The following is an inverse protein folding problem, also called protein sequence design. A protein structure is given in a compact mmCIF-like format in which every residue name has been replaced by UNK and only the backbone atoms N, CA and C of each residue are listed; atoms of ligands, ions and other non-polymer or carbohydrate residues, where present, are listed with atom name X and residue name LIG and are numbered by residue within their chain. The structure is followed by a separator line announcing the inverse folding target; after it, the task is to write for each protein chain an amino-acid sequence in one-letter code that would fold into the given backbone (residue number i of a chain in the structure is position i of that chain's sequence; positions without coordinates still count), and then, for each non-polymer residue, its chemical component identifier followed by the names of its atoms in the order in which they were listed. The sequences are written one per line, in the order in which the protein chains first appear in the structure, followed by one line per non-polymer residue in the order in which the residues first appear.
data_IF_875250948615
#
_entry.id   IF_875250948615
#
_cell.length_a   1.000
_cell.length_b   1.000
_cell.length_c   1.000
_cell.angle_alpha   90.00
_cell.angle_beta   90.00
_cell.angle_gamma   90.00
#
_symmetry.space_group_name_H-M   'P 1'
#
loop_
_entity.id
_entity.type
_entity.pdbx_description
1 polymer ?
#
# COMPACT_ATOMS: atom_id res chain seq x y z
N UNK A 1 21.24 15.12 -4.50
CA UNK A 1 21.19 14.03 -4.49
C UNK A 1 20.16 12.88 -4.52
N UNK A 2 19.99 11.92 -5.67
CA UNK A 2 19.34 11.15 -5.96
C UNK A 2 18.89 10.50 -4.80
N UNK A 3 17.54 10.65 -4.44
CA UNK A 3 17.14 10.18 -3.45
C UNK A 3 16.89 8.68 -3.65
N UNK A 4 16.83 7.97 -5.07
CA UNK A 4 16.59 6.60 -5.15
C UNK A 4 17.62 5.99 -5.06
N UNK A 5 18.72 6.63 -5.30
CA UNK A 5 20.31 5.77 -4.77
C UNK A 5 20.57 5.76 -3.58
N UNK A 6 20.10 6.46 -2.51
CA UNK A 6 20.21 6.61 -1.44
C UNK A 6 19.55 6.36 0.02
N UNK A 7 18.20 5.34 -1.07
CA UNK A 7 17.36 4.79 0.07
C UNK A 7 17.67 3.14 -0.36
N UNK A 8 17.64 2.26 0.96
CA UNK A 8 17.18 1.06 1.27
C UNK A 8 15.71 0.46 1.06
N UNK A 9 15.57 -0.69 -0.08
CA UNK A 9 13.88 -0.90 -0.44
C UNK A 9 14.44 -2.77 -0.03
N UNK A 10 13.23 -2.85 0.61
CA UNK A 10 13.07 -3.98 1.49
C UNK A 10 13.89 -4.50 1.79
N UNK A 11 14.75 -4.03 2.71
CA UNK A 11 16.26 -4.77 3.67
C UNK A 11 15.36 -5.86 4.74
N UNK A 12 16.19 -7.08 4.43
CA UNK A 12 15.72 -8.20 5.18
C UNK A 12 16.04 -7.94 6.71
N UNK A 13 16.99 -6.92 6.25
CA UNK A 13 17.85 -6.27 8.31
C UNK A 13 16.50 -5.72 8.78
N UNK A 14 15.21 -5.32 7.86
CA UNK A 14 14.28 -4.59 9.48
C UNK A 14 13.21 -5.62 9.29
N UNK A 15 13.18 -5.93 8.21
CA UNK A 15 12.08 -7.17 8.05
C UNK A 15 12.12 -8.38 7.35
N UNK A 16 12.10 -9.49 7.32
CA UNK A 16 12.40 -10.56 6.92
C UNK A 16 11.14 -10.46 5.43
N UNK A 17 11.48 -10.52 4.08
CA UNK A 17 10.55 -10.21 3.42
C UNK A 17 10.17 -12.28 3.24
N UNK A 18 10.77 -13.15 3.87
CA UNK A 18 10.26 -14.56 3.72
C UNK A 18 9.21 -14.62 4.57
N UNK A 19 9.36 -14.11 5.84
CA UNK A 19 8.56 -13.65 6.88
C UNK A 19 7.33 -13.03 6.69
N UNK A 20 7.29 -11.89 5.61
CA UNK A 20 5.68 -11.35 4.99
C UNK A 20 5.36 -12.53 4.01
N UNK A 21 5.98 -13.28 3.52
CA UNK A 21 5.44 -14.36 2.17
C UNK A 21 4.71 -15.34 3.01
N UNK A 22 5.37 -15.56 3.97
CA UNK A 22 4.75 -16.83 5.14
C UNK A 22 3.92 -16.47 5.60
N UNK A 23 3.86 -15.41 6.11
CA UNK A 23 2.58 -14.27 6.72
C UNK A 23 1.29 -14.52 5.84
N UNK A 24 1.34 -14.04 4.63
CA UNK A 24 0.46 -14.02 3.73
C UNK A 24 0.60 -14.94 3.18
N UNK A 25 0.76 -15.71 2.57
CA UNK A 25 1.03 -17.14 1.78
C UNK A 25 -0.17 -18.40 3.20
N UNK A 26 0.10 -18.32 4.06
CA UNK A 26 -0.74 -19.17 5.46
C UNK A 26 -2.32 -18.53 5.24
N UNK A 27 -1.93 -17.30 5.80
CA UNK A 27 -3.33 -16.39 5.69
C UNK A 27 -4.37 -16.14 4.82
N UNK A 28 -3.66 -16.12 3.46
CA UNK A 28 -4.69 -15.91 2.55
C UNK A 28 -4.52 -17.69 1.25
N UNK A 29 -3.71 -18.59 2.22
CA UNK A 29 -4.16 -19.99 1.59
C UNK A 29 -3.76 -20.19 0.26
N UNK A 30 -2.36 -19.51 -0.38
CA UNK A 30 -2.07 -19.05 -1.61
C UNK A 30 -1.39 -21.08 -1.73
N UNK A 31 -1.03 -21.74 -1.00
CA UNK A 31 -0.18 -22.47 -1.51
C UNK A 31 0.93 -22.21 -1.88
N UNK A 32 0.73 -23.29 -3.25
CA UNK A 32 2.23 -23.44 -4.30
C UNK A 32 2.36 -22.22 -4.67
N UNK A 33 1.78 -21.17 -4.68
CA UNK A 33 2.32 -19.52 -4.70
C UNK A 33 3.33 -18.97 -4.05
N UNK A 34 3.57 -19.58 -3.14
CA UNK A 34 4.54 -18.91 -1.95
C UNK A 34 5.72 -18.54 -2.55
N UNK A 35 6.51 -19.95 -3.33
CA UNK A 35 7.65 -19.38 -3.82
C UNK A 35 7.73 -18.31 -5.10
N UNK A 36 6.39 -18.24 -6.06
CA UNK A 36 6.48 -17.27 -6.58
C UNK A 36 6.30 -15.45 -5.99
N UNK A 37 5.78 -15.77 -5.09
CA UNK A 37 5.61 -14.25 -4.42
C UNK A 37 6.96 -14.35 -3.33
N UNK A 38 7.67 -14.62 -2.79
CA UNK A 38 9.14 -14.71 -2.81
C UNK A 38 10.43 -13.87 -3.79
N UNK A 39 9.65 -14.94 -5.17
CA UNK A 39 10.79 -14.53 -6.42
C UNK A 39 10.22 -13.15 -6.38
N UNK A 40 8.47 -12.82 -6.40
CA UNK A 40 8.13 -11.47 -6.76
C UNK A 40 8.64 -10.01 -6.01
N UNK A 41 9.29 -10.74 -4.74
CA UNK A 41 9.86 -9.44 -3.72
C UNK A 41 11.52 -9.59 -4.30
N UNK A 42 11.77 -10.48 -4.19
CA UNK A 42 13.33 -10.40 -4.85
C UNK A 42 13.79 -9.75 -6.29
N UNK A 43 12.48 -9.56 -7.13
CA UNK A 43 12.45 -9.21 -8.45
C UNK A 43 12.44 -7.69 -7.94
N UNK A 44 11.64 -6.75 -7.46
CA UNK A 44 10.88 -5.76 -6.82
C UNK A 44 12.51 -5.04 -6.46
N UNK A 45 13.06 -6.27 -5.20
CA UNK A 45 14.65 -5.63 -4.70
C UNK A 45 15.35 -5.14 -5.73
N UNK A 46 15.78 -6.07 -7.17
CA UNK A 46 16.29 -6.23 -7.65
C UNK A 46 15.93 -5.06 -9.03
N UNK A 47 14.91 -4.49 -8.93
CA UNK A 47 14.35 -3.56 -9.91
C UNK A 47 14.22 -2.29 -9.59
N UNK A 48 14.30 -2.20 -7.99
CA UNK A 48 14.07 -0.88 -7.25
C UNK A 48 15.70 -0.26 -7.31
N UNK A 49 16.13 1.03 -7.61
CA UNK A 49 15.40 1.93 -8.01
C UNK A 49 14.64 2.11 -9.32
N UNK A 50 15.50 1.16 -10.51
CA UNK A 50 15.47 2.06 -11.84
C UNK A 50 14.58 1.28 -12.73
N UNK A 51 13.67 0.95 -12.16
CA UNK A 51 12.37 -0.24 -12.64
C UNK A 51 11.69 1.47 -13.35
N UNK A 52 11.23 0.65 -14.90
CA UNK A 52 10.21 1.26 -15.57
C UNK A 52 9.12 0.27 -16.09
N UNK A 53 8.41 1.01 -17.03
CA UNK A 53 7.38 0.08 -17.66
C UNK A 53 8.23 -0.25 -18.97
N UNK A 54 8.98 -0.26 -19.46
CA UNK A 54 9.70 -0.08 -20.49
C UNK A 54 10.97 -1.57 -20.18
N UNK A 55 10.83 -1.62 -19.11
CA UNK A 55 12.02 -3.11 -18.71
C UNK A 55 11.20 -4.34 -18.84
N UNK A 56 11.78 -4.76 -19.97
CA UNK A 56 11.41 -6.46 -20.27
C UNK A 56 11.55 -7.48 -19.84
N UNK A 57 12.24 -6.84 -18.17
CA UNK A 57 11.42 -8.05 -16.97
C UNK A 57 10.34 -8.14 -16.63
N UNK A 58 9.76 -7.24 -17.06
CA UNK A 58 8.61 -7.32 -16.29
C UNK A 58 7.51 -8.09 -17.05
N UNK A 59 7.80 -8.82 -18.05
CA UNK A 59 7.08 -9.77 -18.59
C UNK A 59 6.96 -11.10 -19.18
N UNK A 60 8.31 -11.39 -18.47
CA UNK A 60 8.64 -12.71 -18.67
C UNK A 60 8.03 -13.75 -17.90
N UNK A 61 7.02 -13.51 -18.10
CA UNK A 61 6.35 -15.00 -16.90
C UNK A 61 4.86 -15.24 -17.87
N UNK A 62 4.79 -15.03 -18.84
CA UNK A 62 3.58 -15.77 -20.14
C UNK A 62 2.52 -14.61 -19.71
N UNK A 63 2.46 -13.62 -18.95
CA UNK A 63 1.61 -12.02 -18.69
C UNK A 63 1.53 -11.26 -19.98
N UNK A 64 1.03 -11.52 -21.02
CA UNK A 64 0.55 -10.20 -21.86
C UNK A 64 -0.14 -9.65 -21.15
N UNK A 65 0.47 -8.24 -20.76
CA UNK A 65 -0.67 -6.80 -21.22
C UNK A 65 -0.40 -6.40 -22.41
N UNK A 66 -0.87 -6.14 -23.05
CA UNK A 66 -1.38 -5.82 -23.91
C UNK A 66 -0.42 -4.09 -24.35
N UNK A 67 -0.84 -3.44 -23.50
CA UNK A 67 0.01 -2.04 -23.08
C UNK A 67 0.23 -2.20 -21.80
N UNK A 68 1.37 -2.15 -21.64
CA UNK A 68 1.96 -2.42 -19.84
C UNK A 68 1.61 -0.42 -19.79
N UNK A 69 1.83 0.26 -20.36
CA UNK A 69 1.89 1.76 -20.45
C UNK A 69 0.56 2.41 -19.91
N UNK A 70 -0.62 1.65 -20.08
CA UNK A 70 -2.04 1.83 -19.73
C UNK A 70 -2.13 1.75 -18.66
N UNK A 71 -1.69 0.78 -18.16
CA UNK A 71 -1.97 0.78 -16.61
C UNK A 71 -0.25 0.75 -15.96
N UNK A 72 -0.63 2.01 -14.91
CA UNK A 72 -0.33 2.63 -14.35
C UNK A 72 0.79 1.89 -13.01
N UNK A 73 0.53 1.08 -13.11
CA UNK A 73 1.15 -0.31 -11.87
C UNK A 73 1.68 -1.37 -12.44
N UNK A 74 2.97 -1.44 -12.15
CA UNK A 74 4.41 -1.98 -12.65
C UNK A 74 3.85 -3.64 -12.13
N UNK A 75 3.28 -4.53 -12.88
CA UNK A 75 2.53 -5.62 -11.97
C UNK A 75 3.53 -6.88 -12.36
N UNK A 76 3.83 -7.75 -11.47
CA UNK A 76 4.52 -8.98 -11.64
C UNK A 76 3.60 -9.95 -11.30
N UNK A 77 2.45 -10.73 -12.47
CA UNK A 77 1.43 -11.81 -12.45
C UNK A 77 2.37 -12.74 -12.24
N UNK A 78 1.88 -13.71 -11.28
CA UNK A 78 1.56 -15.17 -10.96
C UNK A 78 0.37 -16.01 -12.28
N UNK A 79 1.01 -16.64 -13.06
CA UNK A 79 -0.45 -17.29 -13.91
C UNK A 79 -0.78 -18.58 -13.20
N UNK A 80 -1.69 -18.60 -13.41
CA UNK A 80 -2.74 -19.50 -12.67
C UNK A 80 -2.57 -21.03 -12.77
N UNK A 81 -1.96 -21.27 -13.60
CA UNK A 81 -0.92 -23.22 -13.48
C UNK A 81 -0.09 -23.11 -12.35
N UNK A 82 0.37 -22.02 -11.97
CA UNK A 82 1.33 -21.83 -10.33
C UNK A 82 0.51 -23.09 -8.81
N UNK A 83 -0.64 -22.19 -9.04
CA UNK A 83 -1.89 -22.36 -8.07
C UNK A 83 -2.28 -24.07 -7.56
N UNK A 84 -2.33 -24.52 -9.37
CA UNK A 84 -2.54 -26.11 -9.11
C UNK A 84 -4.13 -26.18 -8.81
N UNK A 85 -4.34 -27.56 -8.29
CA UNK A 85 -6.15 -27.99 -8.64
C UNK A 85 -6.51 -27.17 -6.81
N UNK A 86 -5.38 -26.78 -5.89
CA UNK A 86 -5.63 -25.82 -5.04
C UNK A 86 -6.60 -24.36 -5.04
N UNK A 87 -6.86 -24.17 -5.56
CA UNK A 87 -7.01 -22.64 -6.46
C UNK A 87 -8.00 -21.69 -5.15
N UNK A 88 -7.17 -21.49 -4.75
CA UNK A 88 -7.79 -20.12 -3.56
C UNK A 88 -9.50 -20.08 -3.63
N UNK A 89 -10.26 -20.38 -2.80
CA UNK A 89 -11.60 -20.38 -3.19
C UNK A 89 -12.50 -19.15 -2.55
N UNK A 90 -11.64 -18.21 -2.21
CA UNK A 90 -12.06 -16.66 -1.11
C UNK A 90 -12.73 -15.93 -2.19
N UNK A 91 -13.21 -16.10 -3.83
CA UNK A 91 -13.61 -15.49 -4.58
C UNK A 91 -15.25 -16.24 -4.91
N UNK A 92 -15.54 -17.43 -3.99
CA UNK A 92 -16.46 -18.12 -4.11
C UNK A 92 -16.12 -19.16 -5.20
N UNK A 93 -17.20 -19.51 -5.88
CA UNK A 93 -17.01 -21.16 -6.57
C UNK A 93 -16.57 -21.28 -7.59
N UNK A 94 -16.03 -20.25 -7.92
CA UNK A 94 -14.82 -20.37 -9.21
C UNK A 94 -13.47 -20.16 -8.88
N UNK A 95 -13.08 -19.78 -7.47
CA UNK A 95 -11.66 -19.39 -6.84
C UNK A 95 -11.06 -17.81 -7.49
N UNK A 96 -10.16 -17.52 -6.81
CA UNK A 96 -9.78 -15.98 -7.32
C UNK A 96 -9.50 -15.97 -8.25
N UNK A 97 -8.81 -16.87 -9.22
CA UNK A 97 -8.11 -16.69 -10.65
C UNK A 97 -9.35 -16.74 -11.53
N UNK A 98 -10.70 -16.80 -11.22
CA UNK A 98 -11.89 -17.05 -12.39
C UNK A 98 -12.29 -15.29 -11.99
N UNK A 99 -12.26 -14.57 -11.08
CA UNK A 99 -12.68 -13.17 -11.14
C UNK A 99 -11.49 -12.39 -11.76
N UNK A 100 -11.96 -11.72 -12.59
CA UNK A 100 -11.37 -10.31 -12.86
C UNK A 100 -10.48 -9.34 -11.73
N UNK A 101 -9.41 -8.89 -12.27
CA UNK A 101 -8.19 -7.79 -11.69
C UNK A 101 -8.05 -8.11 -10.83
N UNK A 102 -7.59 -9.80 -10.09
CA UNK A 102 -7.11 -10.01 -8.88
C UNK A 102 -5.73 -9.20 -8.72
N UNK A 103 -5.59 -8.67 -7.67
CA UNK A 103 -4.41 -8.19 -7.23
C UNK A 103 -4.03 -8.33 -5.63
N UNK A 104 -3.10 -8.33 -5.72
CA UNK A 104 -2.04 -8.34 -4.47
C UNK A 104 -0.83 -7.40 -3.87
N UNK A 105 -0.91 -6.12 -3.19
CA UNK A 105 0.29 -5.67 -2.89
C UNK A 105 1.77 -6.11 -1.90
N UNK A 106 2.36 -6.48 -2.27
CA UNK A 106 3.31 -7.01 -0.80
C UNK A 106 3.40 -5.78 -0.42
N UNK A 107 3.50 -5.90 0.91
CA UNK A 107 3.93 -4.52 1.93
C UNK A 107 5.95 -4.52 1.45
N UNK A 108 5.91 -3.24 1.56
CA UNK A 108 6.91 -2.91 1.07
C UNK A 108 7.86 -1.83 2.39
N UNK A 109 9.31 -1.92 2.55
CA UNK A 109 9.90 -0.78 3.45
C UNK A 109 10.79 0.11 2.67
N UNK A 110 11.00 1.53 3.12
CA UNK A 110 12.41 1.89 2.80
C UNK A 110 12.90 2.65 3.80
N UNK A 111 13.83 2.63 3.69
CA UNK A 111 14.46 4.21 4.78
C UNK A 111 15.77 4.41 3.50
N UNK A 112 16.22 5.58 4.07
CA UNK A 112 17.60 6.50 4.21
C UNK A 112 18.64 5.72 4.47
N UNK A 113 19.68 5.52 3.84
CA UNK A 113 21.10 4.82 4.43
C UNK A 113 21.16 5.15 6.03
N UNK A 114 20.92 6.17 5.89
CA UNK A 114 21.68 7.29 7.37
C UNK A 114 20.68 7.58 8.13
N UNK A 115 19.49 6.84 8.14
CA UNK A 115 18.14 6.83 8.61
C UNK A 115 18.47 6.26 10.04
N UNK A 116 17.81 6.55 11.13
CA UNK A 116 17.64 5.87 12.33
C UNK A 116 16.92 4.40 12.25
N UNK A 117 17.05 3.23 12.42
CA UNK A 117 16.28 2.07 12.00
C UNK A 117 15.32 1.88 13.53
N UNK A 118 15.22 2.70 14.42
CA UNK A 118 14.48 2.57 15.61
C UNK A 118 12.85 3.44 15.38
N UNK A 119 12.89 4.54 14.56
CA UNK A 119 11.90 5.04 14.18
C UNK A 119 11.29 4.59 12.86
N UNK A 120 10.45 3.83 13.05
CA UNK A 120 9.17 3.14 12.39
C UNK A 120 8.07 3.23 11.65
N UNK A 121 7.54 4.00 11.23
CA UNK A 121 6.62 4.61 10.46
C UNK A 121 5.79 3.42 9.73
N UNK A 122 4.57 2.96 10.21
CA UNK A 122 3.84 2.29 8.88
C UNK A 122 2.16 2.54 8.44
N UNK A 123 2.39 2.97 7.52
CA UNK A 123 1.92 3.28 6.24
C UNK A 123 0.58 2.18 6.04
N UNK A 124 -0.62 2.33 6.05
CA UNK A 124 -1.71 1.42 5.79
C UNK A 124 -2.58 2.07 4.81
N UNK A 125 -2.90 1.68 3.64
CA UNK A 125 -3.96 1.75 2.48
C UNK A 125 -4.95 1.05 2.60
N UNK A 126 -5.65 1.15 1.61
CA UNK A 126 -6.99 0.53 1.75
C UNK A 126 -6.93 -0.87 0.88
N UNK A 127 -6.48 -0.51 -0.38
CA UNK A 127 -6.66 -1.59 -0.91
C UNK A 127 -5.90 -1.93 -2.20
N UNK A 128 -5.33 -2.87 -2.77
CA UNK A 128 -4.50 -3.02 -4.31
C UNK A 128 -5.69 -2.90 -5.02
N UNK A 129 -5.44 -1.71 -5.91
CA UNK A 129 -6.88 -1.76 -6.95
C UNK A 129 -6.10 -2.15 -8.49
N UNK A 130 -6.84 -3.03 -9.24
CA UNK A 130 -6.55 -2.99 -10.32
C UNK A 130 -7.94 -3.00 -11.43
N UNK A 131 -7.29 -2.89 -12.42
CA UNK A 131 -8.39 -2.71 -13.69
C UNK A 131 -8.02 -3.17 -15.08
N UNK A 132 -9.25 -3.69 -15.84
CA UNK A 132 -8.71 -3.79 -17.17
C UNK A 132 -7.13 -4.91 -17.56
N UNK A 133 -7.36 -5.88 -16.09
CA UNK A 133 -5.57 -7.00 -16.56
C UNK A 133 -6.52 -8.43 -16.76
N UNK A 134 -7.84 -8.16 -16.76
CA UNK A 134 -8.33 -9.83 -16.94
C UNK A 134 -8.28 -10.79 -15.91
N UNK A 135 -8.61 -12.14 -15.97
CA UNK A 135 -8.52 -13.27 -15.74
C UNK A 135 -7.08 -13.78 -15.83
N UNK A 136 -7.10 -15.24 -14.80
CA UNK A 136 -6.05 -15.90 -15.21
C UNK A 136 -4.79 -15.71 -14.50
N UNK A 137 -4.17 -14.68 -14.01
CA UNK A 137 -2.95 -14.45 -12.90
C UNK A 137 -3.56 -14.30 -11.29
N UNK A 138 -2.57 -13.76 -10.71
CA UNK A 138 -2.65 -13.16 -9.23
C UNK A 138 -1.68 -12.13 -9.74
N UNK A 139 -2.31 -10.60 -9.59
CA UNK A 139 -1.47 -9.50 -10.06
C UNK A 139 -0.65 -9.03 -9.08
N UNK A 140 1.21 -8.57 -9.04
CA UNK A 140 1.70 -8.67 -7.94
C UNK A 140 1.92 -7.12 -7.94
N UNK A 141 1.63 -6.49 -7.10
CA UNK A 141 2.59 -5.14 -7.02
C UNK A 141 2.98 -4.89 -5.62
N UNK A 142 3.54 -3.54 -5.54
CA UNK A 142 3.67 -3.02 -4.12
C UNK A 142 2.44 -1.64 -3.68
N UNK A 143 2.35 -1.18 -2.54
CA UNK A 143 1.27 -0.32 -2.05
C UNK A 143 1.67 0.91 -2.86
N UNK A 144 1.37 1.21 -3.72
CA UNK A 144 1.42 2.74 -5.06
C UNK A 144 2.35 2.45 -5.63
N UNK A 145 2.64 1.19 -5.33
CA UNK A 145 3.80 0.89 -7.00
C UNK A 145 5.16 1.38 -6.70
N UNK A 146 5.63 1.60 -5.47
CA UNK A 146 6.77 2.30 -5.03
C UNK A 146 7.96 1.61 -5.47
N UNK A 147 7.91 0.47 -6.09
CA UNK A 147 9.44 -0.37 -6.32
C UNK A 147 9.17 0.21 -8.02
N UNK A 148 8.04 0.95 -8.49
CA UNK A 148 8.18 1.33 -9.88
C UNK A 148 8.86 2.67 -10.10
N UNK A 149 9.76 3.40 -11.03
CA UNK A 149 10.08 4.41 -10.61
C UNK A 149 9.22 5.47 -11.80
N UNK A 150 9.00 4.70 -12.99
CA UNK A 150 7.94 5.29 -13.85
C UNK A 150 6.64 5.57 -12.44
N UNK A 151 5.53 4.82 -12.08
CA UNK A 151 5.01 4.90 -11.00
C UNK A 151 5.21 6.38 -9.88
N UNK A 152 6.38 5.92 -9.12
CA UNK A 152 6.64 6.99 -8.22
C UNK A 152 6.73 8.66 -8.89
N UNK A 153 6.71 8.52 -10.45
CA UNK A 153 6.86 9.83 -10.95
C UNK A 153 5.51 10.26 -11.57
N UNK A 154 4.69 9.39 -11.80
CA UNK A 154 3.60 9.64 -12.21
C UNK A 154 2.73 10.91 -11.53
N UNK A 155 2.08 11.68 -12.69
CA UNK A 155 1.13 12.69 -12.36
C UNK A 155 0.02 12.19 -11.21
N UNK A 156 -0.33 10.75 -11.07
CA UNK A 156 -1.11 10.52 -9.75
C UNK A 156 -0.32 10.01 -8.56
N UNK A 157 0.62 10.00 -8.43
CA UNK A 157 1.65 9.68 -6.83
C UNK A 157 2.75 10.37 -6.53
N UNK A 158 3.10 11.86 -7.48
CA UNK A 158 3.79 12.47 -6.81
C UNK A 158 3.59 13.04 -5.39
N UNK A 159 2.44 13.09 -4.96
CA UNK A 159 1.76 13.56 -3.33
C UNK A 159 2.42 12.30 -2.61
N UNK A 160 2.21 11.23 -2.84
CA UNK A 160 2.34 9.90 -1.81
C UNK A 160 3.86 10.12 -2.07
N UNK A 161 4.42 10.56 -2.73
CA UNK A 161 6.09 10.13 -3.29
C UNK A 161 6.48 11.47 -2.06
N UNK A 162 6.55 12.48 -2.04
CA UNK A 162 6.46 13.44 -1.49
C UNK A 162 6.30 13.09 0.24
N UNK A 163 5.24 12.85 0.45
CA UNK A 163 4.59 12.54 2.33
C UNK A 163 5.95 11.37 2.52
N UNK A 164 5.95 10.25 1.34
CA UNK A 164 6.71 9.07 2.33
C UNK A 164 8.63 9.73 2.04
N UNK A 165 8.71 10.43 1.43
CA UNK A 165 9.73 11.14 1.62
C UNK A 165 10.24 12.09 2.74
N UNK A 166 8.97 13.22 2.70
CA UNK A 166 9.29 13.76 3.98
C UNK A 166 9.18 12.78 5.43
N UNK A 167 8.30 11.63 4.87
CA UNK A 167 8.71 10.37 6.51
C UNK A 167 10.21 10.40 6.55
N UNK A 168 10.72 9.40 5.42
CA UNK A 168 12.16 9.35 5.45
C UNK A 168 13.13 10.12 5.74
N UNK A 169 12.66 11.50 5.44
CA UNK A 169 13.70 12.62 5.70
C UNK A 169 13.68 13.74 6.86
N UNK A 170 12.11 13.98 6.76
CA UNK A 170 12.12 15.00 8.44
C UNK A 170 11.87 14.25 9.44
N UNK A 171 11.78 12.86 9.54
CA UNK A 171 11.30 11.75 10.54
C UNK A 171 12.87 11.10 10.50
N UNK A 172 13.58 10.63 10.01
CA UNK A 172 14.48 9.76 10.07
C UNK A 172 14.03 8.68 9.89
N UNK A 173 13.33 7.73 9.56
CA UNK A 173 12.88 6.71 9.83
C UNK A 173 12.40 6.36 8.55
N UNK A 174 12.23 4.62 9.13
CA UNK A 174 11.73 3.49 8.41
C UNK A 174 9.83 3.60 8.01
N UNK A 175 9.88 3.74 6.58
CA UNK A 175 9.04 3.71 6.25
C UNK A 175 8.15 1.86 5.91
N UNK A 176 7.09 1.22 6.33
CA UNK A 176 6.48 0.21 5.82
C UNK A 176 5.30 0.96 5.08
N UNK A 177 4.65 0.41 4.03
CA UNK A 177 4.04 0.55 3.40
C UNK A 177 2.98 -0.94 3.37
N UNK A 178 1.84 -0.62 3.79
CA UNK A 178 0.71 -1.64 3.00
C UNK A 178 -0.47 -2.01 3.34
N UNK A 179 -1.43 -2.61 3.01
CA UNK A 179 -2.71 -2.44 2.58
C UNK A 179 -3.47 -3.19 3.90
N UNK A 180 -4.96 -2.41 4.05
CA UNK A 180 -5.42 -3.02 5.44
C UNK A 180 -6.13 -4.47 4.39
N UNK A 181 -6.68 -4.33 3.08
CA UNK A 181 -7.39 -5.69 2.46
C UNK A 181 -6.48 -5.82 1.71
N UNK A 182 -5.80 -6.77 1.68
CA UNK A 182 -4.66 -7.87 0.79
C UNK A 182 -4.92 -7.87 -0.10
N UNK A 183 -6.43 -8.17 -1.00
CA UNK A 183 -6.70 -8.78 -1.83
C UNK A 183 -7.58 -7.68 -2.48
N UNK A 184 -7.31 -7.54 -3.68
CA UNK A 184 -8.27 -7.08 -4.70
C UNK A 184 -8.96 -7.92 -5.43
N UNK A 185 -10.37 -7.67 -6.19
CA UNK A 185 -10.61 -8.80 -6.70
C UNK A 185 -11.94 -8.20 -7.28
N UNK A 186 -12.17 -7.55 -8.44
CA UNK A 186 -13.24 -7.31 -9.32
C UNK A 186 -14.56 -8.01 -9.29
N UNK A 187 -15.47 -7.13 -8.51
CA UNK A 187 -16.78 -7.76 -8.45
C UNK A 187 -16.72 -8.67 -7.29
N UNK A 188 -16.11 -8.71 -6.41
CA UNK A 188 -15.92 -9.94 -5.60
C UNK A 188 -16.25 -9.21 -3.82
N UNK A 189 -17.55 -9.41 -3.29
CA UNK A 189 -17.44 -9.06 -1.88
C UNK A 189 -16.28 -9.56 -0.89
N UNK A 190 -15.48 -8.34 -0.27
CA UNK A 190 -14.74 -8.75 0.70
C UNK A 190 -15.13 -9.44 2.04
N UNK A 191 -16.26 -9.98 2.33
CA UNK A 191 -17.84 -9.65 3.06
C UNK A 191 -16.63 -11.11 3.34
N UNK A 192 -16.39 -11.05 4.67
CA UNK A 192 -15.93 -12.62 5.33
C UNK A 192 -14.11 -12.61 5.49
N UNK A 193 -13.15 -11.66 4.99
CA UNK A 193 -12.23 -11.97 4.92
C UNK A 193 -11.63 -10.17 6.37
N UNK A 194 -12.37 -10.29 6.39
CA UNK A 194 -12.18 -8.43 7.18
C UNK A 194 -11.24 -9.07 8.51
N UNK A 195 -11.87 -10.64 9.60
CA UNK A 195 -11.29 -10.69 10.76
C UNK A 195 -9.65 -11.55 9.75
N UNK A 196 -9.32 -12.11 8.49
CA UNK A 196 -8.46 -12.23 8.28
C UNK A 196 -7.31 -11.21 7.93
N UNK A 197 -7.50 -10.14 7.45
CA UNK A 197 -7.15 -9.02 6.92
C UNK A 197 -6.43 -8.44 8.26
N UNK A 198 -7.52 -8.29 9.52
CA UNK A 198 -6.67 -7.58 10.32
C UNK A 198 -5.49 -8.43 10.92
N UNK A 199 -6.03 -10.15 11.15
CA UNK A 199 -4.87 -10.98 11.99
C UNK A 199 -3.64 -10.67 11.11
N UNK A 200 -4.01 -10.83 9.46
CA UNK A 200 -2.37 -10.09 9.07
C UNK A 200 -1.97 -8.96 9.57
N UNK A 201 -2.53 -8.10 9.75
CA UNK A 201 -1.78 -6.04 10.26
C UNK A 201 -1.62 -6.56 11.20
N UNK A 202 -2.54 -7.01 12.16
CA UNK A 202 -1.88 -7.34 13.69
C UNK A 202 -0.41 -7.86 13.49
N UNK A 203 -0.01 -9.15 12.58
CA UNK A 203 1.44 -9.74 12.75
C UNK A 203 2.00 -8.98 12.21
N UNK A 204 2.10 -7.79 10.76
CA UNK A 204 2.31 -7.42 10.05
C UNK A 204 3.11 -6.03 11.29
N UNK A 205 2.24 -5.26 12.24
CA UNK A 205 2.22 -4.48 13.44
C UNK A 205 3.55 -5.32 13.70
N UNK A 206 3.13 -6.50 14.63
CA UNK A 206 4.26 -7.25 15.61
C UNK A 206 5.74 -7.78 14.60
N UNK A 207 5.53 -7.65 13.85
CA UNK A 207 7.22 -8.17 12.99
C UNK A 207 7.52 -6.72 12.57
N UNK A 208 6.88 -5.87 12.02
CA UNK A 208 7.22 -4.22 11.60
C UNK A 208 7.88 -3.64 13.13
N UNK A 209 6.89 -3.24 14.24
CA UNK A 209 7.33 -3.12 15.19
C UNK A 209 7.12 -1.77 15.36
N UNK A 210 5.83 -0.74 14.65
CA UNK A 210 6.19 0.47 14.19
C UNK A 210 5.92 1.65 15.64
N UNK A 211 6.93 2.20 15.39
CA UNK A 211 5.99 3.97 16.83
C UNK A 211 5.20 4.68 16.14
N UNK A 212 4.68 3.99 15.27
CA UNK A 212 3.84 5.25 14.50
C UNK A 212 2.84 4.37 13.65
N UNK A 213 1.39 4.49 13.53
CA UNK A 213 0.76 3.67 12.18
C UNK A 213 -0.29 5.01 11.53
N UNK A 214 -0.12 4.99 10.88
CA UNK A 214 -0.68 6.31 9.65
C UNK A 214 -1.39 5.26 8.34
N UNK A 215 -2.48 5.58 8.69
CA UNK A 215 -3.93 5.22 7.84
C UNK A 215 -4.62 6.49 6.78
N UNK A 216 -5.02 5.78 5.57
CA UNK A 216 -5.63 7.11 5.09
C UNK A 216 -6.97 6.22 4.43
N UNK A 217 -7.88 7.14 4.60
CA UNK A 217 -9.32 7.36 4.08
C UNK A 217 -10.35 6.88 5.26
N UNK A 218 -11.73 6.86 5.24
CA UNK A 218 -12.61 6.04 6.06
C UNK A 218 -12.62 4.76 6.01
N UNK A 219 -12.28 4.07 4.78
CA UNK A 219 -12.46 2.66 4.59
C UNK A 219 -11.13 2.17 5.89
N UNK A 220 -10.00 2.45 6.20
CA UNK A 220 -8.97 2.20 7.08
C UNK A 220 -9.11 2.80 8.37
N UNK A 221 -10.19 3.70 8.64
CA UNK A 221 -10.85 3.87 10.03
C UNK A 221 -11.67 2.94 10.59
N UNK A 222 -12.92 2.22 9.35
CA UNK A 222 -14.02 1.52 9.95
C UNK A 222 -12.72 0.43 10.31
N UNK A 223 -11.99 -0.37 9.94
CA UNK A 223 -11.21 -1.15 9.64
C UNK A 223 -10.55 -1.08 10.91
N UNK A 224 -10.05 -0.38 11.59
CA UNK A 224 -8.74 0.03 12.61
C UNK A 224 -10.11 -0.25 13.43
N UNK A 225 -10.98 0.38 13.60
CA UNK A 225 -11.92 0.84 14.88
C UNK A 225 -13.50 0.78 14.43
N UNK A 226 -13.85 -0.64 14.28
CA UNK A 226 -15.41 -0.92 13.79
C UNK A 226 -16.22 -0.61 15.46
N UNK A 227 -17.49 0.25 14.65
CA UNK A 227 -18.38 1.00 15.51
C UNK A 227 -18.24 2.50 15.20
N UNK A 228 -16.98 3.38 14.63
CA UNK A 228 -17.40 4.24 14.23
C UNK A 228 -17.81 4.52 12.75
N UNK A 229 -17.65 3.44 12.02
CA UNK A 229 -18.50 3.81 11.03
C UNK A 229 -20.09 3.57 10.60
N UNK A 230 -20.62 4.06 11.92
CA UNK A 230 -22.19 4.69 11.97
C UNK A 230 -22.10 5.89 11.39
N UNK A 231 -21.13 6.77 11.07
CA UNK A 231 -21.21 7.92 10.69
C UNK A 231 -22.01 8.22 9.28
N UNK A 232 -22.78 8.65 9.06
CA UNK A 232 -23.37 9.58 7.55
C UNK A 232 -22.28 10.50 6.96
N UNK A 233 -22.31 10.11 5.47
CA UNK A 233 -21.19 10.90 4.68
C UNK A 233 -21.06 11.61 5.29
N UNK A 234 -19.46 12.15 4.80
CA UNK A 234 -19.23 13.89 5.84
C UNK A 234 -18.31 13.22 6.96
N UNK A 235 -19.13 12.65 7.85
CA UNK A 235 -18.73 12.74 9.32
C UNK A 235 -16.70 12.53 9.00
N UNK A 236 -16.53 11.45 8.36
CA UNK A 236 -15.09 11.17 8.20
C UNK A 236 -14.11 12.90 7.92
N UNK A 237 -15.01 13.41 6.94
CA UNK A 237 -13.88 14.91 6.53
C UNK A 237 -14.54 15.76 8.07
N UNK A 238 -15.04 16.02 8.44
CA UNK A 238 -15.40 16.73 9.31
C UNK A 238 -14.07 16.66 10.17
N UNK A 239 -14.30 15.03 11.12
CA UNK A 239 -13.20 14.31 11.80
C UNK A 239 -11.60 14.61 11.14
N UNK A 240 -11.24 14.94 9.83
CA UNK A 240 -9.80 14.90 9.62
C UNK A 240 -9.31 16.09 9.00
N UNK A 241 -10.42 16.78 9.26
CA UNK A 241 -10.34 18.39 8.32
C UNK A 241 -9.34 19.33 8.68
N UNK A 242 -9.22 19.30 9.78
CA UNK A 242 -8.56 20.23 10.59
C UNK A 242 -6.91 19.77 11.11
N UNK A 243 -7.39 18.29 11.84
CA UNK A 243 -6.14 17.26 12.11
C UNK A 243 -6.35 15.70 11.62
N UNK A 244 -5.39 14.87 11.48
CA UNK A 244 -5.50 13.75 11.78
C UNK A 244 -6.32 13.09 12.99
N UNK A 245 -7.10 12.09 12.28
CA UNK A 245 -7.74 11.45 13.69
C UNK A 245 -6.85 10.41 14.62
N UNK A 246 -6.51 10.88 15.72
CA UNK A 246 -5.70 10.00 16.65
C UNK A 246 -6.21 9.32 17.57
N UNK A 247 -5.77 7.50 17.94
CA UNK A 247 -6.02 6.90 18.42
C UNK A 247 -4.78 5.93 19.09
N UNK A 248 -5.22 4.74 19.77
CA UNK A 248 -4.21 3.71 19.58
C UNK A 248 -4.59 2.94 18.95
N UNK A 249 -4.13 1.78 18.18
CA UNK A 249 -4.45 0.47 17.88
C UNK A 249 -3.16 -0.66 18.64
N UNK A 250 -3.94 -1.36 19.08
CA UNK A 250 -2.71 -2.50 19.50
C UNK A 250 -1.81 -1.41 20.47
N UNK A 251 -1.89 -0.68 20.96
CA UNK A 251 -1.53 -0.19 22.06
C UNK A 251 -0.22 0.85 20.62
N UNK A 252 -0.13 0.97 19.71
CA UNK A 252 0.51 2.09 18.87
C UNK A 252 -0.22 2.71 18.43
N UNK A 253 0.51 4.35 18.86
CA UNK A 253 -0.28 5.53 18.33
C UNK A 253 -0.37 5.26 17.00
N UNK A 254 -2.08 5.51 16.96
CA UNK A 254 -2.47 5.84 14.91
C UNK A 254 -3.14 7.08 14.77
N UNK A 255 -2.62 7.48 13.60
CA UNK A 255 -3.03 8.76 12.88
C UNK A 255 -3.49 8.29 11.39
N UNK A 256 -5.06 8.93 11.16
CA UNK A 256 -5.78 8.51 10.63
C UNK A 256 -6.13 9.64 9.62
N UNK A 257 -5.40 9.89 8.52
CA UNK A 257 -5.68 11.32 7.61
C UNK A 257 -7.01 11.30 6.68
N UNK A 258 -7.07 12.25 6.21
CA UNK A 258 -7.86 11.99 4.65
C UNK A 258 -6.99 11.17 3.53
N UNK A 259 -7.92 10.70 2.81
CA UNK A 259 -6.72 9.87 1.31
C UNK A 259 -6.63 10.76 0.59
N UNK A 260 -4.99 10.45 0.68
CA UNK A 260 -4.41 11.84 -0.46
C UNK A 260 -4.33 11.78 -1.75
N UNK A 261 -5.20 11.13 -2.47
CA UNK A 261 -6.29 10.97 -3.93
C UNK A 261 -6.39 12.52 -4.38
N UNK A 262 -6.50 13.25 -5.44
CA UNK A 262 -6.60 13.93 -5.72
C UNK A 262 -8.51 14.36 -5.53
N UNK A 263 -8.83 12.76 -5.99
CA UNK A 263 -10.41 13.19 -5.74
C UNK A 263 -11.03 12.84 -4.98
N UNK A 264 -10.25 13.13 -3.49
CA UNK A 264 -11.00 12.96 -2.17
C UNK A 264 -11.74 14.47 -1.89
N UNK A 265 -13.15 14.93 -1.60
CA UNK A 265 -13.43 15.68 -1.03
C UNK A 265 -12.95 16.06 -0.02
N UNK A 266 -12.52 15.37 0.60
CA UNK A 266 -12.35 15.68 2.59
C UNK A 266 -11.15 16.92 2.14
N UNK A 267 -9.89 16.61 1.23
CA UNK A 267 -8.53 17.48 1.10
C UNK A 267 -8.95 18.51 0.56
N UNK A 268 -10.34 19.01 0.15
CA UNK A 268 -10.85 20.82 -0.13
C UNK A 268 -10.54 21.14 1.09
N UNK A 269 -11.54 20.80 1.87
CA UNK A 269 -11.57 21.27 3.45
C UNK A 269 -10.41 21.27 3.87
N UNK A 270 -9.52 19.91 4.15
CA UNK A 270 -7.68 20.25 4.71
C UNK A 270 -7.23 21.60 4.20
N UNK A 271 -6.72 21.48 2.56
CA UNK A 271 -5.79 22.55 2.20
C UNK A 271 -6.43 24.34 2.70
N UNK A 272 -8.01 23.87 2.71
CA UNK A 272 -8.48 25.38 3.04
C UNK A 272 -8.15 25.86 4.79
N UNK A 273 -8.18 25.19 5.37
CA UNK A 273 -8.22 24.92 6.85
C UNK A 273 -6.59 25.29 6.97
N UNK A 274 -5.66 24.78 6.30
CA UNK A 274 -4.00 24.82 6.44
C UNK A 274 -3.41 26.37 5.65
N UNK A 275 -4.06 26.68 4.39
CA UNK A 275 -3.54 27.94 4.10
C UNK A 275 -4.41 29.66 5.37
N UNK A 276 -6.01 28.50 6.03
CA UNK A 276 -5.66 29.99 7.09
C UNK A 276 -5.16 30.37 7.78
N UNK A 277 -4.49 29.28 8.40
CA UNK A 277 -3.61 28.98 9.15
C UNK A 277 -2.32 29.77 8.98
N UNK A 278 -2.12 29.26 7.95
CA UNK A 278 -0.77 29.50 7.42
C UNK A 278 -0.81 30.61 6.33
N UNK A 279 -0.95 31.72 6.00
CA UNK A 279 -1.10 32.63 4.94
C UNK A 279 -0.06 32.56 4.25
N UNK A 280 -0.21 32.20 2.62
CA UNK A 280 0.72 32.67 1.66
C UNK A 280 1.47 31.40 0.78
N UNK A 281 0.98 30.27 1.91
CA UNK A 281 1.39 28.84 1.12
C UNK A 281 0.57 28.73 0.22
N UNK A 282 0.88 27.59 -1.10
CA UNK A 282 0.26 26.70 -2.48
C UNK A 282 -0.85 25.77 -1.50
N UNK A 283 -1.82 25.42 -2.15
CA UNK A 283 -2.41 24.40 -1.73
C UNK A 283 -1.76 22.99 -1.58
N UNK A 284 -0.75 22.88 -2.38
CA UNK A 284 -0.11 21.86 -2.41
C UNK A 284 0.98 21.61 -1.23
N UNK A 285 1.35 22.79 -0.94
CA UNK A 285 2.10 22.63 0.62
C UNK A 285 1.26 22.33 1.56
N UNK A 286 0.50 23.17 1.29
CA UNK A 286 -1.20 23.33 2.98
C UNK A 286 -1.00 21.36 2.87
N UNK A 287 -1.43 20.86 1.37
CA UNK A 287 -1.49 19.30 1.68
C UNK A 287 -0.48 18.90 1.93
N UNK A 288 0.55 18.53 2.04
CA UNK A 288 1.88 18.05 1.94
C UNK A 288 2.30 18.28 3.96
N UNK A 289 1.80 19.87 4.22
CA UNK A 289 2.28 20.45 5.52
C UNK A 289 1.45 19.48 6.66
N UNK A 290 -0.51 19.24 5.85
CA UNK A 290 -1.36 18.32 7.01
C UNK A 290 -0.79 16.59 7.12
N UNK A 291 0.17 15.86 6.08
CA UNK A 291 0.30 14.82 6.20
C UNK A 291 1.54 15.29 6.89
N UNK A 292 2.48 15.83 6.71
CA UNK A 292 4.08 15.64 8.08
C UNK A 292 4.01 16.21 8.80
N UNK A 293 3.63 17.08 9.47
CA UNK A 293 3.51 18.20 10.58
C UNK A 293 2.38 17.21 11.70
N UNK A 294 2.78 15.87 12.38
CA UNK A 294 1.87 15.58 13.47
C UNK A 294 2.81 15.22 14.50
#
# INVERSE_FOLDING_TARGET
MNWETAVSFCDDGIVSSDAIVGLLSDNLRLGNAQAALAERYRRMQSLYPNASADDPRWWQDGCTIADPRSHWDVLLGIPRNVFGADNPTWCGTGGILNCEDVGIDLPTWMMRRNANPQIRIMVVAEEPKRQGLGTGALWVSSPWAFHSMEYRNHSRNPRMRTIIEAFMQDKEGVVYMTDIRKIYAKGTAHRGFDGTYRSILDCEIELFNPSVLIGYGSTVLDELRPGLSGHPDGAFARLVCHRPYEDLYNGVRTLVFAHPSPLNASLGCVASNVINENPGITREEAIVKYYTEW
#
